data_IF_808881163561
#
_entry.id   IF_808881163561
#
_cell.length_a   1.000
_cell.length_b   1.000
_cell.length_c   1.000
_cell.angle_alpha   90.00
_cell.angle_beta   90.00
_cell.angle_gamma   90.00
#
_symmetry.space_group_name_H-M   'P 1'
#
loop_
_entity.id
_entity.type
_entity.pdbx_description
1 polymer ?
#
# COMPACT_ATOMS: atom_id res chain seq x y z
N UNK A 1 -15.80 -39.97 33.35
CA UNK A 1 -16.75 -38.36 34.12
C UNK A 1 -15.97 -37.17 34.61
N UNK A 2 -15.93 -35.60 34.30
CA UNK A 2 -14.92 -35.18 34.44
C UNK A 2 -13.91 -35.20 33.82
N UNK A 3 -13.91 -34.69 32.16
CA UNK A 3 -13.55 -33.81 32.08
C UNK A 3 -12.24 -32.97 31.89
N UNK A 4 -11.35 -33.37 31.21
CA UNK A 4 -10.67 -32.54 30.00
C UNK A 4 -9.15 -31.27 30.46
N UNK A 5 -8.17 -31.61 30.42
CA UNK A 5 -7.09 -30.58 30.17
C UNK A 5 -7.32 -29.45 29.57
N UNK A 6 -6.95 -28.74 30.53
CA UNK A 6 -6.63 -27.70 30.27
C UNK A 6 -5.53 -26.61 30.25
N UNK A 7 -4.64 -27.09 28.97
CA UNK A 7 -3.89 -26.99 28.59
C UNK A 7 -4.02 -25.84 27.77
N UNK A 8 -4.13 -24.90 28.64
CA UNK A 8 -3.88 -23.31 27.73
C UNK A 8 -2.65 -23.37 26.98
N UNK A 9 -2.61 -24.04 26.43
CA UNK A 9 -1.21 -23.28 25.48
C UNK A 9 -1.40 -21.60 25.07
N UNK A 10 -0.36 -20.57 26.16
CA UNK A 10 -0.39 -18.84 25.75
C UNK A 10 0.18 -19.51 24.26
N UNK A 11 -0.52 -19.40 23.04
CA UNK A 11 -0.65 -18.99 21.97
C UNK A 11 -0.47 -17.34 21.90
N UNK A 12 1.11 -16.97 22.40
CA UNK A 12 1.48 -15.93 22.36
C UNK A 12 1.36 -15.99 20.46
N UNK A 13 0.73 -15.42 20.15
CA UNK A 13 0.38 -14.85 19.11
C UNK A 13 1.26 -13.59 18.77
N UNK A 14 2.35 -13.82 19.00
CA UNK A 14 3.68 -12.29 18.21
C UNK A 14 3.37 -12.11 16.86
N UNK A 15 1.76 -11.60 16.99
CA UNK A 15 1.91 -11.32 15.58
C UNK A 15 2.60 -9.91 15.79
N UNK A 16 3.62 -10.25 14.39
CA UNK A 16 5.12 -9.23 14.38
C UNK A 16 4.45 -7.89 14.02
N UNK A 17 4.14 -6.95 15.40
CA UNK A 17 4.02 -5.63 15.22
C UNK A 17 5.10 -4.99 14.73
N UNK A 18 5.35 -5.10 13.06
CA UNK A 18 6.62 -4.42 11.95
C UNK A 18 6.29 -2.98 12.78
N UNK A 19 6.33 -2.43 13.40
CA UNK A 19 6.66 -1.11 14.22
C UNK A 19 8.19 -0.85 13.68
N UNK A 20 8.87 -0.82 12.15
CA UNK A 20 9.65 -0.40 11.12
C UNK A 20 10.17 0.53 11.57
N UNK A 21 11.49 1.47 12.58
CA UNK A 21 12.21 2.12 12.61
C UNK A 21 12.77 2.39 11.09
N UNK A 22 12.47 3.42 10.56
CA UNK A 22 12.72 4.00 9.30
C UNK A 22 14.39 4.82 9.32
N UNK A 23 15.75 4.28 8.90
CA UNK A 23 16.44 4.90 9.42
C UNK A 23 16.56 6.69 9.35
N UNK A 24 16.22 6.88 10.56
CA UNK A 24 16.03 8.71 10.51
C UNK A 24 15.20 8.67 12.05
N UNK A 25 14.45 7.52 12.33
CA UNK A 25 14.07 7.60 13.76
C UNK A 25 12.38 8.01 13.54
N UNK A 26 11.74 7.69 12.63
CA UNK A 26 10.48 7.92 12.19
C UNK A 26 9.83 6.60 12.62
N UNK A 27 9.05 6.39 13.33
CA UNK A 27 8.04 5.37 13.47
C UNK A 27 6.92 5.33 12.87
N UNK A 28 7.10 4.61 11.59
CA UNK A 28 5.42 4.43 11.29
C UNK A 28 4.47 3.48 11.69
N UNK A 29 3.34 4.26 12.04
CA UNK A 29 2.11 3.43 12.61
C UNK A 29 1.58 2.40 11.62
N UNK A 30 1.56 1.52 11.89
CA UNK A 30 1.01 0.14 10.94
C UNK A 30 -0.64 -0.10 10.96
N UNK A 31 -1.13 -0.25 9.79
CA UNK A 31 -2.54 -0.04 9.41
C UNK A 31 -2.87 -0.08 8.15
N UNK A 32 -2.17 0.53 7.19
CA UNK A 32 -2.28 0.31 5.85
C UNK A 32 -1.83 -1.06 5.01
N UNK A 33 -2.90 -1.36 4.21
CA UNK A 33 -2.77 -2.84 3.28
C UNK A 33 -3.31 -2.67 2.09
N UNK A 34 -2.84 -3.15 1.32
CA UNK A 34 -2.98 -3.65 -0.15
C UNK A 34 -4.04 -4.10 -0.41
N UNK A 35 -4.79 -4.97 0.51
CA UNK A 35 -5.81 -5.73 0.06
C UNK A 35 -7.40 -4.70 -0.63
N UNK A 36 -7.77 -5.66 -1.09
CA UNK A 36 -8.45 -4.88 -2.05
C UNK A 36 -8.29 -3.60 -2.89
N UNK A 37 -7.21 -3.39 -3.30
CA UNK A 37 -6.80 -2.16 -3.85
C UNK A 37 -5.99 -2.88 -5.14
N UNK A 38 -6.09 -1.92 -5.96
CA UNK A 38 -5.12 -1.77 -7.57
C UNK A 38 -4.22 -1.48 -7.33
N UNK A 39 -3.56 -1.73 -8.42
CA UNK A 39 -2.53 -1.05 -8.73
C UNK A 39 -2.17 0.48 -8.18
N UNK A 40 -1.36 0.95 -7.89
CA UNK A 40 -1.57 2.56 -7.40
C UNK A 40 -0.48 3.00 -6.05
N UNK A 41 -0.80 4.58 -5.52
CA UNK A 41 0.35 5.02 -4.86
C UNK A 41 -1.00 5.34 -4.06
N UNK A 42 -0.86 5.44 -2.76
CA UNK A 42 -1.71 5.51 -1.43
C UNK A 42 -1.25 6.32 -0.78
N UNK A 43 -1.82 7.22 0.03
CA UNK A 43 -0.93 8.37 1.15
C UNK A 43 -1.74 7.87 2.58
N UNK A 44 -0.63 7.63 2.89
CA UNK A 44 -0.93 7.13 4.60
C UNK A 44 -1.56 8.35 5.31
N UNK A 45 -2.44 8.38 5.56
CA UNK A 45 -3.18 8.99 6.07
C UNK A 45 -3.01 8.53 7.78
N UNK A 46 -3.38 7.49 8.12
CA UNK A 46 -2.43 7.36 9.74
C UNK A 46 -1.48 8.00 10.24
N UNK A 47 -0.30 8.32 9.42
CA UNK A 47 1.14 9.11 9.52
C UNK A 47 1.52 10.10 9.02
N UNK A 48 0.10 11.07 8.85
CA UNK A 48 0.14 12.23 8.05
C UNK A 48 0.67 12.68 6.53
N UNK A 49 0.62 11.95 6.13
CA UNK A 49 1.00 11.43 4.52
C UNK A 49 1.99 12.03 4.59
N UNK A 50 3.29 11.61 5.67
CA UNK A 50 4.85 11.86 5.47
C UNK A 50 5.10 10.11 4.93
N UNK A 51 4.46 9.23 5.04
CA UNK A 51 4.67 8.29 4.27
C UNK A 51 3.28 8.09 3.14
N UNK A 52 4.03 7.41 2.20
CA UNK A 52 2.85 6.58 1.15
C UNK A 52 3.04 4.97 0.97
N UNK A 53 2.21 4.42 0.24
CA UNK A 53 2.11 2.79 -0.13
C UNK A 53 2.58 2.97 -1.91
N UNK A 54 2.81 2.28 -2.11
CA UNK A 54 2.88 1.23 -3.47
C UNK A 54 2.07 -0.31 -3.18
N UNK A 55 1.35 -0.48 -3.83
CA UNK A 55 0.63 -1.39 -4.36
C UNK A 55 0.65 -2.12 -5.70
N UNK A 56 1.94 -3.05 -5.71
CA UNK A 56 2.14 -3.62 -7.27
C UNK A 56 1.85 -5.26 -7.51
N UNK A 57 1.01 -5.32 -8.07
CA UNK A 57 0.80 -6.35 -8.62
C UNK A 57 1.58 -6.91 -9.67
N UNK A 58 2.17 -8.08 -8.78
CA UNK A 58 3.10 -9.47 -9.42
C UNK A 58 2.21 -10.39 -10.07
N UNK A 59 2.38 -9.94 -11.82
CA UNK A 59 1.94 -11.33 -12.43
C UNK A 59 2.69 -12.59 -12.87
N UNK A 60 2.26 -13.40 -13.01
CA UNK A 60 2.76 -14.16 -14.04
C UNK A 60 2.79 -14.29 -15.61
N UNK A 61 3.59 -15.18 -16.11
CA UNK A 61 3.88 -15.37 -17.72
C UNK A 61 2.37 -15.24 -18.33
N UNK A 62 1.44 -15.67 -17.40
CA UNK A 62 0.05 -15.78 -18.24
C UNK A 62 -0.96 -14.49 -17.17
N UNK A 63 -0.23 -13.29 -17.07
CA UNK A 63 -1.37 -12.04 -16.49
C UNK A 63 -2.06 -12.31 -14.98
N UNK A 64 -1.68 -13.97 -14.26
CA UNK A 64 -2.42 -14.37 -13.54
C UNK A 64 -1.21 -13.75 -11.90
N UNK A 65 -2.41 -12.95 -11.01
CA UNK A 65 -2.24 -12.15 -9.95
C UNK A 65 -1.42 -13.58 -9.25
N UNK A 66 -0.37 -13.49 -8.58
CA UNK A 66 1.05 -13.98 -7.89
C UNK A 66 0.96 -13.79 -6.37
N UNK A 67 1.13 -12.54 -6.48
CA UNK A 67 0.94 -11.61 -5.39
C UNK A 67 0.68 -10.13 -5.64
N UNK A 68 0.35 -9.49 -4.83
CA UNK A 68 0.04 -7.79 -4.81
C UNK A 68 1.52 -7.15 -3.56
N UNK A 69 2.31 -6.63 -4.06
CA UNK A 69 3.23 -6.43 -3.25
C UNK A 69 3.00 -5.10 -2.58
N UNK A 70 3.09 -4.67 -1.35
CA UNK A 70 3.08 -3.73 -0.39
C UNK A 70 4.51 -3.32 -0.76
N UNK A 71 5.00 -1.32 -0.69
CA UNK A 71 6.36 -0.80 -0.50
C UNK A 71 5.61 0.14 0.13
N UNK A 72 6.52 0.75 1.29
CA UNK A 72 6.12 1.93 1.80
C UNK A 72 7.70 2.58 1.85
N UNK A 73 7.04 4.13 1.61
CA UNK A 73 8.30 5.26 1.13
C UNK A 73 7.99 6.39 1.99
N UNK A 74 8.82 7.11 1.93
CA UNK A 74 8.81 8.49 3.00
C UNK A 74 8.88 9.63 2.18
N UNK A 75 8.39 10.80 1.93
CA UNK A 75 8.48 11.91 1.79
C UNK A 75 9.69 12.81 2.23
N UNK A 76 10.10 13.38 1.86
CA UNK A 76 11.58 14.02 2.10
C UNK A 76 11.36 15.36 2.94
N UNK A 77 12.36 15.96 3.87
CA UNK A 77 11.84 16.72 4.53
C UNK A 77 10.73 17.92 4.27
N UNK A 78 10.09 18.19 4.86
CA UNK A 78 8.75 19.59 4.88
C UNK A 78 8.15 19.10 3.84
N UNK A 79 7.92 17.77 3.50
CA UNK A 79 6.79 17.55 2.11
C UNK A 79 5.97 16.28 2.67
N UNK A 80 4.85 16.20 1.80
CA UNK A 80 3.75 15.19 2.02
C UNK A 80 3.41 14.54 1.13
N UNK A 81 2.75 13.47 0.96
CA UNK A 81 2.49 12.85 -0.18
C UNK A 81 1.01 13.46 -0.64
N UNK A 82 0.99 13.98 -1.83
CA UNK A 82 0.05 14.55 -2.87
C UNK A 82 -0.86 13.80 -3.23
N UNK A 83 -2.20 13.49 -3.33
CA UNK A 83 -2.66 11.94 -3.32
C UNK A 83 -3.12 12.59 -4.73
N UNK A 84 -3.33 13.57 -5.14
CA UNK A 84 -4.02 13.71 -6.06
C UNK A 84 -2.79 13.99 -7.76
N UNK A 85 -1.40 14.51 -7.57
CA UNK A 85 -0.83 14.48 -8.20
C UNK A 85 0.77 13.40 -8.24
N UNK A 86 -0.04 12.30 -7.39
CA UNK A 86 1.10 11.19 -7.22
C UNK A 86 2.20 11.77 -6.81
N UNK A 87 3.24 12.95 -6.06
CA UNK A 87 3.86 12.87 -5.57
C UNK A 87 4.49 13.72 -4.17
N UNK A 88 5.47 13.63 -3.63
CA UNK A 88 5.79 14.67 -2.76
C UNK A 88 6.16 15.92 -2.32
N UNK A 89 4.97 16.58 -2.14
CA UNK A 89 4.69 18.13 -2.63
C UNK A 89 4.79 19.06 -1.16
N UNK A 90 5.32 20.43 -1.08
CA UNK A 90 4.42 21.05 0.13
C UNK A 90 3.29 20.90 0.59
N UNK A 91 3.48 20.91 1.92
CA UNK A 91 1.89 20.91 2.46
C UNK A 91 0.82 22.07 2.38
N UNK A 92 0.95 23.22 1.67
CA UNK A 92 0.36 24.21 1.52
C UNK A 92 -0.23 24.24 -0.16
N UNK A 93 0.45 23.26 -1.39
CA UNK A 93 -0.11 23.18 -2.32
C UNK A 93 -0.12 21.48 -2.60
N UNK A 94 0.15 20.66 -1.55
CA UNK A 94 -0.77 19.45 -1.83
C UNK A 94 -2.40 18.81 -1.59
N UNK A 95 -2.59 18.18 -2.17
CA UNK A 95 -4.37 18.06 -1.52
C UNK A 95 -4.35 17.21 -0.15
N UNK A 96 -5.48 18.27 0.31
CA UNK A 96 -5.36 17.44 1.87
C UNK A 96 -5.33 16.39 1.84
N UNK A 97 -4.33 15.89 3.24
CA UNK A 97 -4.07 14.89 3.86
C UNK A 97 -5.45 14.02 4.23
N UNK A 98 -6.25 14.40 5.17
CA UNK A 98 -7.10 13.82 5.63
C UNK A 98 -8.57 13.17 4.54
N UNK A 99 -8.25 13.94 3.42
CA UNK A 99 -9.19 13.69 2.32
C UNK A 99 -8.29 13.14 1.56
N UNK A 100 -7.36 12.47 1.47
CA UNK A 100 -6.31 11.85 0.11
C UNK A 100 -6.76 10.39 0.15
N UNK A 101 -7.77 9.46 1.06
CA UNK A 101 -8.52 8.71 0.58
C UNK A 101 -9.91 8.61 0.17
N UNK A 102 -10.12 9.75 -0.39
CA UNK A 102 -11.86 9.84 -1.19
C UNK A 102 -11.15 9.73 -2.59
N UNK A 103 -10.05 10.07 -2.87
CA UNK A 103 -9.70 10.51 -4.37
C UNK A 103 -8.78 9.05 -4.44
N UNK A 104 -8.28 8.01 -3.93
CA UNK A 104 -7.65 7.14 -4.18
C UNK A 104 -7.61 6.39 -5.83
N UNK A 105 -8.96 6.04 -5.49
CA UNK A 105 -9.24 5.40 -7.43
C UNK A 105 -8.73 6.33 -8.17
N UNK A 106 -9.40 7.74 -8.29
CA UNK A 106 -9.17 8.43 -9.48
C UNK A 106 -8.28 8.90 -9.68
N UNK A 107 -7.22 9.22 -8.53
CA UNK A 107 -5.80 9.77 -9.01
C UNK A 107 -4.97 8.27 -9.53
N UNK A 108 -5.36 7.11 -9.17
CA UNK A 108 -4.22 5.96 -9.71
C UNK A 108 -4.71 5.59 -10.76
N UNK A 109 -6.09 6.17 -11.65
CA UNK A 109 -6.52 5.78 -12.46
C UNK A 109 -5.40 5.93 -13.82
N UNK A 110 -4.55 6.88 -13.49
CA UNK A 110 -3.60 7.33 -14.84
C UNK A 110 -2.92 6.17 -14.62
N UNK A 111 -2.65 5.46 -14.00
CA UNK A 111 -1.15 4.44 -13.69
C UNK A 111 -1.83 3.02 -14.34
N UNK A 112 -3.04 3.12 -14.34
CA UNK A 112 -3.57 1.94 -15.21
C UNK A 112 -2.94 1.83 -16.23
N UNK A 113 -1.94 0.84 -16.79
CA UNK A 113 -1.90 0.45 -18.07
C UNK A 113 -2.76 -0.67 -18.55
N UNK A 114 -3.16 -0.28 -19.93
CA UNK A 114 -4.40 -1.05 -20.47
C UNK A 114 -3.03 -2.60 -20.94
N UNK A 115 -3.17 -3.74 -20.44
CA UNK A 115 -2.96 -4.39 -21.16
C UNK A 115 -2.57 -4.30 -22.84
N UNK A 116 -1.24 -4.18 -23.11
CA UNK A 116 -1.08 -4.54 -25.03
C UNK A 116 -1.84 -5.74 -25.59
N UNK A 117 -2.40 -5.61 -26.09
CA UNK A 117 -3.41 -6.51 -26.91
C UNK A 117 -2.37 -7.50 -27.70
N UNK A 118 -2.36 -9.13 -26.70
CA UNK A 118 -1.66 -9.81 -27.17
C UNK A 118 -1.66 -9.78 -28.93
N UNK A 119 -0.55 -9.70 -29.49
CA UNK A 119 -0.96 -9.46 -30.87
C UNK A 119 -1.61 -11.02 -31.39
N UNK A 120 -2.64 -10.84 -32.15
CA UNK A 120 -3.30 -11.90 -32.53
C UNK A 120 -2.64 -12.55 -33.92
N UNK A 121 -2.45 -14.00 -33.54
CA UNK A 121 -1.88 -14.77 -34.80
C UNK A 121 -2.28 -14.31 -36.03
N UNK A 122 -1.29 -14.13 -36.70
CA UNK A 122 -1.45 -13.14 -38.36
C UNK A 122 -1.27 -14.75 -38.60
N UNK A 123 -2.58 -15.12 -38.78
CA UNK A 123 -3.05 -16.41 -39.86
C UNK A 123 -2.50 -15.87 -41.00
N UNK A 124 -0.99 -16.70 -41.42
CA UNK A 124 -0.76 -16.77 -42.98
C UNK A 124 -1.46 -17.82 -43.70
#
# INVERSE_FOLDING_TARGET
>A
MQVVLVLVTVVAAASARMAGIVAGGFSIQPGFSCEGREYGYYADVENDCKAYHICQPFLNDVDQLMELAHFTFMCGQDTIFNQEQLDCSQPNIAFPCAEAASIYDSSNLQLRIEPEPKEKPVVV
#
